data_IF_582855141427
#
_entry.id   IF_582855141427
#
_cell.length_a   1.000
_cell.length_b   1.000
_cell.length_c   1.000
_cell.angle_alpha   90.00
_cell.angle_beta   90.00
_cell.angle_gamma   90.00
#
_symmetry.space_group_name_H-M   'P 1'
#
loop_
_entity.id
_entity.type
_entity.pdbx_description
1 polymer ?
#
# COMPACT_ATOMS: atom_id res chain seq x y z
N UNK A 1 8.72 58.82 -55.12
CA UNK A 1 7.24 59.28 -54.35
C UNK A 1 6.43 57.91 -53.76
N UNK A 2 6.86 57.92 -52.21
CA UNK A 2 6.52 56.28 -52.06
C UNK A 2 5.40 56.85 -51.15
N UNK A 3 4.26 56.30 -51.29
CA UNK A 3 2.95 56.72 -50.76
C UNK A 3 2.96 55.75 -49.40
N UNK A 4 2.87 56.69 -48.44
CA UNK A 4 2.49 55.99 -47.05
C UNK A 4 0.92 55.26 -47.10
N UNK A 5 1.31 54.32 -46.40
CA UNK A 5 -0.23 53.29 -46.01
C UNK A 5 -0.88 54.06 -44.69
N UNK A 6 -2.12 54.28 -45.24
CA UNK A 6 -2.94 54.80 -45.02
C UNK A 6 -3.84 53.57 -43.65
N UNK A 7 -3.52 53.54 -42.26
CA UNK A 7 -3.76 52.82 -41.17
C UNK A 7 -5.05 53.27 -41.09
N UNK A 8 -5.84 51.99 -41.66
CA UNK A 8 -7.70 51.87 -41.49
C UNK A 8 -7.80 51.68 -39.80
N UNK A 9 -8.83 52.00 -39.64
CA UNK A 9 -9.45 52.09 -37.61
C UNK A 9 -9.88 50.20 -37.33
N UNK A 10 -10.33 49.55 -38.78
CA UNK A 10 -10.65 48.28 -38.60
C UNK A 10 -9.63 47.73 -38.54
N UNK A 11 -8.09 48.13 -38.91
CA UNK A 11 -6.80 47.21 -38.95
C UNK A 11 -6.35 47.50 -37.21
N UNK A 12 -6.29 48.48 -36.58
CA UNK A 12 -6.19 48.82 -35.07
C UNK A 12 -7.24 47.92 -33.84
N UNK A 13 -8.15 47.57 -34.42
CA UNK A 13 -9.20 46.66 -33.60
C UNK A 13 -8.96 45.12 -34.02
N UNK A 14 -8.47 44.95 -34.88
CA UNK A 14 -8.08 43.57 -35.46
C UNK A 14 -6.60 43.16 -34.41
N UNK A 15 -5.50 44.17 -34.83
CA UNK A 15 -4.46 44.16 -33.53
C UNK A 15 -5.06 44.21 -31.94
N UNK A 16 -6.29 45.15 -31.54
CA UNK A 16 -6.46 45.12 -30.52
C UNK A 16 -6.71 43.54 -29.88
N UNK A 17 -7.75 43.06 -30.84
CA UNK A 17 -8.32 41.70 -30.79
C UNK A 17 -7.00 40.51 -30.62
N UNK A 18 -5.88 40.54 -31.10
CA UNK A 18 -4.59 39.92 -31.18
C UNK A 18 -3.95 39.86 -30.08
N UNK A 19 -3.94 41.08 -28.97
CA UNK A 19 -3.06 41.70 -28.09
C UNK A 19 -3.78 40.73 -27.01
N UNK A 20 -5.11 40.48 -27.03
CA UNK A 20 -6.01 40.07 -26.36
C UNK A 20 -5.78 38.43 -26.17
N UNK A 21 -4.22 37.92 -26.65
CA UNK A 21 -4.33 36.41 -26.29
C UNK A 21 -3.45 36.33 -25.11
N UNK A 22 -4.52 36.37 -24.13
CA UNK A 22 -4.07 35.62 -23.30
C UNK A 22 -3.32 34.45 -22.55
N UNK A 23 -1.96 34.41 -22.38
CA UNK A 23 -1.63 33.17 -22.37
C UNK A 23 -1.69 32.59 -20.98
N UNK A 24 -2.28 31.21 -21.27
CA UNK A 24 -2.30 30.52 -20.42
C UNK A 24 -1.51 29.25 -20.29
N UNK A 25 -0.47 29.47 -19.07
CA UNK A 25 0.74 28.58 -18.63
C UNK A 25 0.07 27.50 -18.11
N UNK A 26 -0.12 26.39 -18.55
CA UNK A 26 -0.33 24.85 -17.77
C UNK A 26 0.79 24.52 -17.14
N UNK A 27 1.02 24.52 -15.54
CA UNK A 27 2.21 24.25 -14.72
C UNK A 27 1.56 22.23 -14.72
N UNK A 28 2.07 21.73 -15.61
CA UNK A 28 1.79 20.31 -14.96
C UNK A 28 3.13 19.55 -14.24
N UNK A 29 2.86 19.49 -12.84
CA UNK A 29 4.44 18.79 -12.19
C UNK A 29 4.67 17.19 -12.16
N UNK A 30 5.14 16.60 -12.85
CA UNK A 30 5.63 15.63 -13.32
C UNK A 30 5.08 14.63 -13.94
N UNK A 31 4.75 13.65 -14.76
CA UNK A 31 4.21 12.85 -15.51
C UNK A 31 6.19 12.21 -16.27
N UNK A 32 6.02 10.78 -15.70
CA UNK A 32 6.90 9.93 -16.48
C UNK A 32 6.03 9.12 -17.46
N UNK A 33 6.00 10.28 -19.14
CA UNK A 33 5.25 9.57 -20.06
C UNK A 33 5.51 8.26 -20.10
N UNK A 34 5.15 7.16 -19.71
CA UNK A 34 5.05 5.78 -20.91
C UNK A 34 4.22 5.44 -21.67
N UNK A 35 4.54 5.69 -23.26
CA UNK A 35 3.77 5.73 -24.40
C UNK A 35 3.82 3.55 -24.43
N UNK A 36 2.83 3.33 -24.19
CA UNK A 36 2.61 2.03 -24.33
C UNK A 36 1.48 1.56 -25.24
N UNK A 37 2.04 0.82 -26.65
CA UNK A 37 1.41 0.90 -28.30
C UNK A 37 0.18 -0.23 -27.54
N UNK A 38 -0.55 0.11 -27.39
CA UNK A 38 -1.98 -0.45 -27.82
C UNK A 38 -2.76 -0.65 -27.62
N UNK A 39 -3.47 -0.04 -29.53
CA UNK A 39 -4.47 0.14 -29.71
C UNK A 39 -5.69 1.18 -29.44
N UNK A 40 -5.76 1.84 -28.63
CA UNK A 40 -6.58 2.99 -27.60
C UNK A 40 -6.22 4.38 -28.05
N UNK A 41 -6.50 4.78 -29.59
CA UNK A 41 -6.51 5.83 -30.02
C UNK A 41 -7.19 6.90 -29.00
N UNK A 42 -5.73 7.80 -28.11
CA UNK A 42 -6.51 8.94 -27.39
C UNK A 42 -6.71 9.03 -25.90
N UNK A 43 -6.36 7.78 -25.29
CA UNK A 43 -5.79 8.04 -23.97
C UNK A 43 -4.62 8.25 -23.00
N UNK A 44 -4.30 9.57 -23.03
CA UNK A 44 -3.27 10.08 -22.06
C UNK A 44 -3.47 9.66 -20.84
N UNK A 45 -2.21 9.16 -20.63
CA UNK A 45 -1.67 8.47 -19.16
C UNK A 45 -1.48 9.80 -18.07
N UNK A 46 -1.50 9.71 -17.11
CA UNK A 46 -1.14 10.21 -16.03
C UNK A 46 -1.73 11.74 -15.74
N UNK A 47 -0.85 12.75 -15.33
CA UNK A 47 -0.89 14.15 -15.79
C UNK A 47 -0.67 14.74 -16.82
N UNK A 48 -0.97 14.39 -17.69
CA UNK A 48 -0.93 14.44 -19.50
C UNK A 48 -2.67 14.15 -19.50
N UNK A 49 -3.44 13.67 -18.88
CA UNK A 49 -5.23 13.96 -19.23
C UNK A 49 -5.28 15.14 -19.56
N UNK A 50 -6.27 15.40 -20.38
CA UNK A 50 -7.06 16.51 -20.35
C UNK A 50 -8.51 16.80 -19.31
N UNK A 51 -8.73 15.61 -18.69
CA UNK A 51 -9.91 15.29 -17.95
C UNK A 51 -9.63 16.21 -16.64
N UNK A 52 -10.68 16.53 -16.30
CA UNK A 52 -10.88 17.50 -15.00
C UNK A 52 -12.42 17.28 -14.74
N UNK A 53 -12.34 16.73 -13.05
CA UNK A 53 -13.62 16.95 -12.85
C UNK A 53 -13.43 17.92 -11.88
N UNK A 54 -15.06 18.82 -11.14
CA UNK A 54 -14.81 19.33 -10.08
C UNK A 54 -16.15 18.95 -9.31
N UNK A 55 -15.73 18.43 -8.06
CA UNK A 55 -16.20 17.82 -7.22
C UNK A 55 -17.02 18.81 -6.54
N UNK A 56 -17.99 19.19 -6.16
CA UNK A 56 -19.22 20.12 -5.16
C UNK A 56 -19.09 21.14 -6.33
N UNK A 57 -19.11 21.35 -7.17
CA UNK A 57 -19.58 22.56 -8.63
C UNK A 57 -18.63 23.72 -8.14
N UNK A 58 -17.69 23.86 -7.58
CA UNK A 58 -16.89 24.93 -7.36
C UNK A 58 -15.62 24.97 -8.23
N UNK A 59 -15.79 25.82 -9.52
CA UNK A 59 -14.61 26.00 -10.24
C UNK A 59 -14.19 27.05 -9.14
N UNK A 60 -13.19 26.97 -8.30
CA UNK A 60 -12.56 27.64 -7.20
C UNK A 60 -12.15 28.84 -7.99
N UNK A 61 -12.34 29.94 -7.69
CA UNK A 61 -11.33 30.93 -8.00
C UNK A 61 -10.17 30.96 -7.09
N UNK A 62 -8.96 31.70 -7.71
CA UNK A 62 -7.90 31.37 -6.88
C UNK A 62 -7.88 31.85 -5.55
N UNK A 63 -8.55 31.02 -4.50
CA UNK A 63 -9.05 31.10 -2.96
C UNK A 63 -8.10 29.92 -2.63
N UNK A 64 -7.20 30.61 -1.56
CA UNK A 64 -6.77 29.61 -0.68
C UNK A 64 -7.23 28.56 -0.30
N UNK A 65 -8.26 28.48 0.39
CA UNK A 65 -9.29 27.46 0.83
C UNK A 65 -9.85 25.89 -0.32
N UNK A 66 -10.11 26.57 -1.32
CA UNK A 66 -10.27 26.02 -2.93
C UNK A 66 -9.30 25.35 -3.17
N UNK A 67 -8.08 25.50 -3.51
CA UNK A 67 -6.78 25.01 -3.80
C UNK A 67 -6.43 23.73 -2.91
N UNK A 68 -6.63 24.05 -1.18
CA UNK A 68 -6.08 23.51 -0.28
C UNK A 68 -7.43 22.04 0.12
N UNK A 69 -8.96 22.58 -0.44
CA UNK A 69 -9.97 21.68 -0.23
C UNK A 69 -9.55 20.29 -2.22
N UNK A 70 -9.32 20.83 -2.94
CA UNK A 70 -8.68 20.31 -4.15
C UNK A 70 -7.40 19.77 -4.07
N UNK A 71 -6.70 19.94 -3.24
CA UNK A 71 -5.67 19.10 -2.89
C UNK A 71 -5.72 18.06 -2.07
N UNK A 72 -7.14 18.52 -0.91
CA UNK A 72 -7.06 17.22 -0.02
C UNK A 72 -7.78 16.48 -0.65
N UNK A 73 -8.88 16.67 -1.69
CA UNK A 73 -9.75 15.85 -2.33
C UNK A 73 -8.82 14.84 -3.19
N UNK A 74 -7.61 15.28 -3.91
CA UNK A 74 -6.82 14.14 -4.86
C UNK A 74 -5.69 13.55 -3.82
N UNK A 75 -6.09 13.98 -2.58
CA UNK A 75 -4.92 13.20 -1.80
C UNK A 75 -5.54 12.05 -0.65
N UNK A 76 -7.00 12.09 -0.01
CA UNK A 76 -7.32 11.27 0.14
C UNK A 76 -7.67 9.76 0.23
N UNK A 77 -7.48 9.75 -1.40
CA UNK A 77 -7.54 8.06 -1.82
C UNK A 77 -6.38 7.64 -1.20
N UNK A 78 -5.03 8.52 -1.06
CA UNK A 78 -3.71 7.74 -0.86
C UNK A 78 -3.68 7.57 0.95
N UNK A 79 -4.61 8.19 1.70
CA UNK A 79 -4.86 7.84 3.09
C UNK A 79 -5.67 6.48 3.33
N UNK A 80 -6.27 6.16 2.16
CA UNK A 80 -7.07 5.17 2.15
C UNK A 80 -5.87 3.79 1.40
N UNK A 81 -5.37 4.03 0.88
CA UNK A 81 -5.07 3.04 0.57
C UNK A 81 -3.62 2.90 1.63
N UNK A 82 -3.04 3.51 2.33
CA UNK A 82 -2.03 3.87 3.37
C UNK A 82 -2.81 3.05 4.56
N UNK A 83 -4.19 3.00 4.89
CA UNK A 83 -5.13 1.87 5.41
C UNK A 83 -5.25 0.60 5.45
N UNK A 84 -5.51 0.40 4.18
CA UNK A 84 -5.64 -1.27 3.49
C UNK A 84 -4.10 -1.33 3.43
N UNK A 85 -2.98 -1.08 3.39
CA UNK A 85 -1.83 -1.31 3.58
C UNK A 85 -1.38 -1.76 4.82
N UNK A 86 -1.24 -1.09 6.15
CA UNK A 86 -1.62 -1.49 7.50
C UNK A 86 -2.50 -3.08 7.85
N UNK A 87 -3.96 -2.72 6.93
CA UNK A 87 -4.24 -4.33 7.35
C UNK A 87 -3.70 -5.26 6.44
N UNK A 88 -3.39 -5.12 4.98
CA UNK A 88 -3.16 -6.37 4.68
C UNK A 88 -1.74 -6.89 5.23
N UNK A 89 -0.74 -6.10 5.99
CA UNK A 89 0.20 -6.16 6.71
C UNK A 89 0.15 -6.89 8.35
N UNK A 90 -0.77 -6.63 8.43
CA UNK A 90 -1.53 -7.61 9.69
C UNK A 90 -1.98 -8.95 9.14
N UNK A 91 -2.31 -9.50 8.41
CA UNK A 91 -3.30 -10.24 7.95
C UNK A 91 -2.06 -11.35 7.46
N UNK A 92 -1.58 -10.66 6.57
CA UNK A 92 0.20 -11.41 6.23
C UNK A 92 0.90 -12.06 7.56
N UNK A 93 1.19 -11.08 8.51
CA UNK A 93 1.70 -11.45 9.49
C UNK A 93 0.57 -12.15 10.41
N UNK A 94 -0.46 -12.08 10.59
CA UNK A 94 -1.27 -13.61 11.07
C UNK A 94 -0.97 -14.61 10.14
N UNK A 95 -1.11 -14.67 9.03
CA UNK A 95 -0.72 -15.66 7.62
C UNK A 95 0.87 -16.28 8.56
N UNK A 96 1.49 -15.55 8.50
CA UNK A 96 2.56 -15.90 8.55
C UNK A 96 3.00 -16.81 9.77
N UNK A 97 2.30 -16.47 11.13
CA UNK A 97 2.78 -16.65 12.22
C UNK A 97 1.97 -18.11 12.59
N UNK A 98 0.58 -18.02 12.11
CA UNK A 98 0.26 -19.78 11.78
C UNK A 98 1.21 -20.17 11.05
N UNK A 99 1.77 -20.50 10.23
CA UNK A 99 2.88 -21.37 9.56
C UNK A 99 3.89 -21.58 10.36
N UNK A 100 4.38 -20.29 11.06
CA UNK A 100 5.39 -20.38 11.60
C UNK A 100 5.14 -21.77 13.17
N UNK A 101 4.22 -21.25 13.96
CA UNK A 101 3.46 -21.67 14.90
C UNK A 101 3.47 -23.29 14.41
N UNK A 102 2.58 -23.79 13.51
CA UNK A 102 2.16 -24.88 12.96
C UNK A 102 3.58 -25.84 12.45
N UNK A 103 4.55 -25.09 11.83
CA UNK A 103 5.90 -25.76 11.61
C UNK A 103 6.44 -26.55 12.72
N UNK A 104 6.27 -25.66 14.14
CA UNK A 104 6.85 -26.33 15.31
C UNK A 104 6.66 -27.67 15.88
N UNK A 105 5.26 -28.03 15.07
CA UNK A 105 4.92 -29.69 15.93
C UNK A 105 5.82 -30.30 14.85
N UNK A 106 6.32 -30.05 14.02
CA UNK A 106 6.95 -31.52 12.93
C UNK A 106 8.32 -30.94 12.72
N UNK A 107 9.30 -30.21 13.11
CA UNK A 107 10.62 -29.39 12.96
C UNK A 107 10.91 -29.23 13.90
N UNK A 108 12.41 -29.03 14.60
CA UNK A 108 12.99 -28.28 15.62
C UNK A 108 13.22 -27.25 15.22
N UNK A 109 13.17 -25.66 16.04
CA UNK A 109 13.54 -24.51 15.71
C UNK A 109 13.71 -23.48 16.83
N UNK A 110 14.87 -23.03 16.33
CA UNK A 110 15.28 -22.20 17.73
C UNK A 110 14.64 -20.95 17.97
N UNK A 111 13.91 -20.03 18.96
CA UNK A 111 13.01 -19.30 19.23
C UNK A 111 13.53 -17.72 18.30
N UNK A 112 12.44 -16.94 17.95
CA UNK A 112 13.07 -16.10 17.35
C UNK A 112 12.44 -14.75 18.64
N UNK A 113 13.93 -13.80 18.35
CA UNK A 113 13.85 -13.22 19.93
C UNK A 113 15.03 -11.88 18.95
N UNK A 114 14.71 -10.57 20.15
CA UNK A 114 15.25 -9.35 19.78
C UNK A 114 16.89 -9.46 19.26
N UNK A 115 17.31 -10.02 20.51
CA UNK A 115 18.91 -10.43 20.61
C UNK A 115 18.99 -11.63 21.01
N UNK A 116 19.19 -12.51 20.20
CA UNK A 116 19.66 -13.86 20.05
C UNK A 116 21.06 -14.45 20.64
N UNK A 117 20.44 -15.88 21.75
CA UNK A 117 21.93 -16.21 22.31
C UNK A 117 21.67 -17.57 21.89
N UNK A 118 22.67 -18.23 21.79
CA UNK A 118 22.67 -19.76 21.71
C UNK A 118 22.04 -20.20 19.99
N UNK A 119 21.27 -21.05 20.11
CA UNK A 119 20.41 -21.65 18.76
C UNK A 119 19.78 -20.78 18.53
N UNK A 120 18.99 -19.80 19.10
CA UNK A 120 18.05 -18.40 18.68
C UNK A 120 18.41 -17.79 17.90
N UNK A 121 16.84 -17.62 17.43
CA UNK A 121 17.01 -16.89 15.87
C UNK A 121 16.68 -15.12 16.12
N UNK A 122 17.81 -14.00 15.52
CA UNK A 122 17.01 -12.72 15.79
C UNK A 122 15.77 -12.40 14.77
N UNK A 123 15.32 -11.70 15.39
CA UNK A 123 13.73 -11.16 14.67
C UNK A 123 14.29 -10.07 12.89
N UNK A 124 13.50 -10.59 12.60
CA UNK A 124 14.02 -9.55 11.09
C UNK A 124 13.41 -8.27 11.74
N UNK A 125 13.87 -7.04 10.83
CA UNK A 125 13.85 -5.45 11.36
C UNK A 125 12.49 -5.15 11.02
N UNK A 126 11.77 -5.69 10.14
CA UNK A 126 10.39 -6.09 9.99
C UNK A 126 9.67 -6.99 10.33
N UNK A 127 9.04 -7.28 11.44
CA UNK A 127 8.04 -8.43 11.90
C UNK A 127 8.10 -9.55 11.26
N UNK A 128 7.36 -9.07 9.72
CA UNK A 128 6.90 -9.88 8.79
C UNK A 128 8.26 -10.40 8.01
N UNK A 129 8.30 -12.10 7.83
CA UNK A 129 9.33 -12.20 6.72
C UNK A 129 9.46 -11.65 5.40
N UNK A 130 11.09 -11.38 5.20
CA UNK A 130 10.84 -10.64 3.63
C UNK A 130 10.43 -10.94 2.47
N UNK A 131 10.27 -12.34 2.23
CA UNK A 131 9.51 -13.17 1.34
C UNK A 131 8.22 -12.41 1.45
N UNK A 132 7.37 -12.08 2.40
CA UNK A 132 6.01 -11.33 2.47
C UNK A 132 6.02 -10.30 2.32
N UNK A 133 6.75 -9.66 3.07
CA UNK A 133 6.94 -7.97 3.36
C UNK A 133 7.63 -7.11 2.25
N UNK A 134 8.31 -7.76 0.97
CA UNK A 134 8.73 -7.08 0.30
C UNK A 134 7.86 -6.74 -1.49
N UNK A 135 7.30 -7.96 -1.75
CA UNK A 135 6.05 -7.96 -2.82
C UNK A 135 5.37 -7.21 -2.41
N UNK A 136 4.48 -7.44 -1.04
CA UNK A 136 3.83 -6.06 -0.69
C UNK A 136 3.99 -4.89 -0.41
N UNK A 137 4.89 -4.58 -0.09
CA UNK A 137 5.08 -2.92 0.35
C UNK A 137 6.17 -2.29 -1.17
N UNK A 138 6.39 -3.26 -2.09
CA UNK A 138 6.46 -2.78 -3.21
C UNK A 138 5.11 -2.63 -4.18
N UNK A 139 4.61 -3.69 -3.97
CA UNK A 139 2.81 -3.06 -4.67
C UNK A 139 2.10 -2.08 -3.77
N UNK A 140 2.37 -1.76 -2.67
CA UNK A 140 1.70 -0.84 -2.10
C UNK A 140 2.40 0.48 -2.34
N UNK A 141 3.77 0.70 -2.79
CA UNK A 141 4.48 1.72 -3.56
C UNK A 141 3.76 1.81 -4.96
N UNK A 142 3.67 0.68 -5.91
CA UNK A 142 3.46 0.97 -6.92
C UNK A 142 1.29 1.56 -7.27
N UNK A 143 0.96 1.18 -5.66
CA UNK A 143 -0.71 1.49 -5.86
C UNK A 143 -0.62 2.82 -5.65
N UNK A 144 0.46 3.42 -4.77
CA UNK A 144 0.50 4.68 -4.22
C UNK A 144 0.90 5.48 -5.61
N UNK A 145 1.74 5.53 -6.32
CA UNK A 145 2.34 5.81 -7.45
C UNK A 145 1.16 5.88 -8.59
N UNK A 146 0.74 4.90 -8.82
CA UNK A 146 -0.86 4.92 -9.94
C UNK A 146 -1.60 5.55 -9.23
N UNK A 147 -2.37 5.58 -8.15
CA UNK A 147 -2.88 6.80 -7.51
C UNK A 147 -2.77 8.10 -8.00
N UNK A 148 -1.43 8.88 -7.63
CA UNK A 148 -0.90 9.84 -7.78
C UNK A 148 -0.99 10.21 -9.28
N UNK A 149 -1.02 9.01 -10.62
CA UNK A 149 -1.84 9.26 -11.73
C UNK A 149 -2.75 9.47 -12.16
N UNK A 150 -3.61 8.78 -10.73
CA UNK A 150 -5.33 8.85 -11.41
C UNK A 150 -5.72 9.94 -11.23
N UNK A 151 -5.23 10.61 -9.91
CA UNK A 151 -5.74 11.86 -9.27
C UNK A 151 -4.77 12.78 -8.91
N UNK A 152 -4.89 14.17 -9.81
CA UNK A 152 -3.49 14.90 -9.48
C UNK A 152 -4.44 16.39 -9.68
N UNK A 153 -3.77 17.24 -9.44
CA UNK A 153 -4.16 18.90 -8.97
C UNK A 153 -3.33 19.36 -10.70
N UNK A 154 -4.70 19.65 -10.75
CA UNK A 154 -4.74 20.89 -12.15
C UNK A 154 -4.79 22.42 -11.81
N UNK A 155 -3.86 23.16 -12.26
CA UNK A 155 -3.89 24.53 -12.16
C UNK A 155 -3.85 25.16 -13.28
N UNK A 156 -4.51 26.26 -13.69
CA UNK A 156 -4.54 27.02 -14.62
C UNK A 156 -4.38 28.51 -14.05
N UNK A 157 -3.06 28.93 -14.43
CA UNK A 157 -2.49 30.63 -14.01
C UNK A 157 -3.25 31.09 -15.39
N UNK A 158 -4.13 32.31 -15.35
CA UNK A 158 -4.37 33.18 -16.08
C UNK A 158 -3.68 34.78 -16.00
N UNK A 159 -2.95 34.91 -16.79
CA UNK A 159 -1.96 35.91 -16.78
C UNK A 159 -2.55 37.20 -17.44
N UNK A 160 -2.41 38.71 -17.43
CA UNK A 160 -2.79 39.70 -17.82
C UNK A 160 -1.86 40.21 -18.54
N UNK A 161 -2.33 40.69 -19.99
CA UNK A 161 -0.61 41.34 -20.60
C UNK A 161 0.34 42.12 -20.00
N UNK A 162 0.28 42.60 -18.98
CA UNK A 162 1.06 43.15 -18.20
C UNK A 162 1.99 42.25 -17.42
N UNK A 163 1.64 40.51 -17.21
CA UNK A 163 2.51 39.75 -16.55
C UNK A 163 1.63 39.76 -14.98
N UNK A 164 0.81 40.70 -15.00
CA UNK A 164 0.01 40.12 -13.20
C UNK A 164 -0.67 38.70 -13.62
N UNK A 165 -0.84 38.02 -12.41
CA UNK A 165 -1.93 37.21 -12.52
C UNK A 165 -3.03 37.25 -12.25
N UNK A 166 -4.40 37.18 -13.03
CA UNK A 166 -5.71 37.22 -12.95
C UNK A 166 -5.96 36.15 -11.95
N UNK A 167 -6.39 36.51 -10.41
CA UNK A 167 -6.50 35.53 -9.69
C UNK A 167 -8.60 35.34 -9.90
N UNK A 168 -9.13 36.03 -10.70
CA UNK A 168 -10.63 35.64 -11.34
C UNK A 168 -10.96 34.76 -12.14
N UNK A 169 -9.97 35.05 -13.07
CA UNK A 169 -9.97 33.55 -14.33
C UNK A 169 -8.93 32.69 -14.06
N UNK A 170 -7.85 32.43 -12.90
CA UNK A 170 -7.17 31.42 -12.84
C UNK A 170 -8.31 30.78 -11.68
N UNK A 171 -7.78 29.10 -12.57
CA UNK A 171 -8.59 28.07 -12.18
C UNK A 171 -8.02 26.70 -11.28
N UNK A 172 -8.62 26.18 -10.52
CA UNK A 172 -7.59 25.17 -9.33
C UNK A 172 -8.71 23.93 -9.77
N UNK A 173 -8.10 22.98 -10.20
CA UNK A 173 -9.33 21.88 -10.42
C UNK A 173 -8.53 20.58 -10.21
N UNK A 174 -9.77 18.85 -10.09
CA UNK A 174 -8.80 18.11 -10.19
C UNK A 174 -8.94 17.52 -10.91
N UNK A 175 -7.69 17.03 -11.62
CA UNK A 175 -7.34 16.09 -12.76
C UNK A 175 -7.68 14.74 -12.69
N UNK A 176 -8.14 14.04 -13.48
CA UNK A 176 -7.82 12.25 -13.61
C UNK A 176 -7.69 11.88 -14.99
N UNK A 177 -7.52 10.63 -14.67
CA UNK A 177 -6.98 9.96 -16.04
C UNK A 177 -7.45 8.56 -15.60
N UNK A 178 -7.90 7.98 -16.93
CA UNK A 178 -9.30 6.70 -17.13
C UNK A 178 -7.94 5.68 -17.36
N UNK A 179 -6.91 5.95 -18.18
CA UNK A 179 -6.13 4.56 -18.14
C UNK A 179 -5.11 4.33 -16.69
N UNK A 180 -4.56 5.81 -16.14
CA UNK A 180 -3.98 5.32 -15.05
C UNK A 180 -5.11 4.73 -13.96
N UNK A 181 -6.03 4.58 -13.69
CA UNK A 181 -7.19 4.14 -13.41
C UNK A 181 -7.73 2.93 -13.46
N UNK A 182 -7.78 2.53 -14.91
CA UNK A 182 -7.80 1.16 -15.25
C UNK A 182 -6.59 0.03 -14.84
N UNK A 183 -5.32 0.79 -14.66
CA UNK A 183 -4.22 0.28 -14.79
C UNK A 183 -3.74 -0.29 -12.79
N UNK A 184 -4.81 1.12 -12.22
CA UNK A 184 -4.70 1.07 -10.81
C UNK A 184 -5.58 -0.07 -10.19
N UNK A 185 -6.66 -0.18 -10.54
CA UNK A 185 -7.70 -0.91 -10.90
C UNK A 185 -7.55 -2.66 -10.80
N UNK A 186 -6.80 -2.74 -12.11
CA UNK A 186 -6.16 -4.00 -12.31
C UNK A 186 -5.14 -4.68 -11.30
N UNK A 187 -4.17 -3.82 -10.55
CA UNK A 187 -3.33 -3.73 -9.91
C UNK A 187 -3.83 -4.72 -8.28
N UNK A 188 -4.41 -3.43 -8.01
CA UNK A 188 -5.84 -3.81 -6.61
C UNK A 188 -6.33 -5.21 -6.81
N UNK A 189 -6.83 -5.71 -8.27
CA UNK A 189 -7.41 -6.82 -8.32
C UNK A 189 -6.43 -7.91 -8.10
N UNK A 190 -5.22 -7.83 -8.68
CA UNK A 190 -4.54 -9.13 -8.69
C UNK A 190 -4.14 -9.24 -7.12
N UNK A 191 -3.96 -7.82 -6.36
CA UNK A 191 -3.88 -8.12 -4.99
C UNK A 191 -4.69 -8.95 -4.02
N UNK A 192 -5.79 -8.90 -4.42
CA UNK A 192 -7.20 -8.97 -3.52
C UNK A 192 -7.10 -10.65 -4.06
N UNK A 193 -6.87 -10.79 -5.33
CA UNK A 193 -7.36 -11.86 -5.99
C UNK A 193 -6.01 -13.30 -5.09
N UNK A 194 -4.61 -12.70 -5.18
CA UNK A 194 -3.72 -13.29 -4.20
C UNK A 194 -4.20 -13.05 -2.70
N UNK A 195 -4.52 -12.50 -2.37
CA UNK A 195 -5.01 -12.45 -0.88
C UNK A 195 -5.82 -13.60 -0.41
N UNK A 196 -7.17 -13.70 -0.96
CA UNK A 196 -8.46 -14.61 -1.20
C UNK A 196 -7.80 -16.14 -1.83
N UNK A 197 -6.61 -16.09 -2.38
CA UNK A 197 -6.26 -17.64 -2.64
C UNK A 197 -5.23 -17.87 -1.55
N UNK A 198 -4.24 -16.88 -0.88
CA UNK A 198 -3.41 -17.26 0.14
C UNK A 198 -4.37 -17.57 1.54
N UNK A 199 -5.81 -17.02 1.82
CA UNK A 199 -6.67 -17.30 3.18
C UNK A 199 -7.38 -18.34 3.32
N UNK A 200 -8.42 -18.70 1.59
CA UNK A 200 -8.38 -19.86 1.07
C UNK A 200 -7.59 -21.42 1.52
N UNK A 201 -6.10 -21.10 1.59
CA UNK A 201 -5.44 -22.15 1.42
C UNK A 201 -5.23 -23.13 2.35
N UNK A 202 -6.17 -24.07 2.94
CA UNK A 202 -5.85 -24.87 4.12
C UNK A 202 -5.07 -25.13 4.63
N UNK A 203 -4.20 -24.79 5.79
CA UNK A 203 -2.97 -25.40 6.68
C UNK A 203 -3.18 -26.42 7.47
N UNK A 204 -2.59 -27.41 7.20
CA UNK A 204 -3.10 -29.00 8.13
C UNK A 204 -2.15 -28.26 9.23
N UNK A 205 -2.89 -28.57 10.23
CA UNK A 205 -2.41 -28.30 11.64
C UNK A 205 -2.09 -29.50 12.47
N UNK A 206 -1.07 -29.19 12.94
CA UNK A 206 0.16 -30.25 13.52
C UNK A 206 0.08 -30.04 15.33
N UNK A 207 -0.35 -28.51 15.36
CA UNK A 207 -0.15 -27.77 16.93
C UNK A 207 -1.73 -27.07 17.14
N UNK A 208 -2.17 -27.28 18.60
CA UNK A 208 -3.57 -26.30 19.02
C UNK A 208 -3.61 -24.82 18.13
N UNK A 209 -4.57 -24.15 17.91
CA UNK A 209 -4.29 -22.59 17.41
C UNK A 209 -3.89 -21.93 18.44
N UNK A 210 -3.02 -20.93 18.42
CA UNK A 210 -2.58 -20.36 19.37
C UNK A 210 -3.16 -18.76 19.25
N UNK A 211 -3.70 -18.52 18.15
CA UNK A 211 -4.48 -17.11 17.59
C UNK A 211 -3.97 -15.83 18.75
N UNK A 212 -2.94 -16.00 18.65
CA UNK A 212 -2.51 -15.25 19.48
C UNK A 212 -2.60 -14.75 20.85
N UNK A 213 -3.45 -15.59 21.50
CA UNK A 213 -3.59 -15.91 23.10
C UNK A 213 -2.49 -16.05 23.93
N UNK A 214 -2.17 -15.33 24.46
CA UNK A 214 -0.69 -15.59 26.12
C UNK A 214 -0.94 -16.70 26.46
N UNK A 215 -2.33 -16.91 26.80
CA UNK A 215 -2.96 -18.11 28.35
C UNK A 215 -2.22 -19.40 27.02
N UNK A 216 -2.41 -19.88 25.88
CA UNK A 216 -2.23 -20.78 24.87
C UNK A 216 -0.71 -20.99 25.12
N UNK A 217 0.19 -19.98 24.47
CA UNK A 217 1.49 -19.62 24.70
C UNK A 217 2.07 -20.05 25.69
N UNK A 218 1.54 -19.86 26.90
CA UNK A 218 1.64 -20.17 28.43
C UNK A 218 1.89 -21.32 28.43
N UNK A 219 0.87 -21.70 28.24
CA UNK A 219 0.53 -23.46 28.62
C UNK A 219 1.77 -24.04 27.45
N UNK A 220 2.08 -23.61 26.45
CA UNK A 220 3.18 -24.41 25.78
C UNK A 220 4.25 -24.25 26.19
N UNK A 221 4.67 -23.26 27.10
CA UNK A 221 5.61 -22.78 27.65
C UNK A 221 6.43 -23.51 29.09
N UNK A 222 5.80 -24.80 29.57
CA UNK A 222 6.19 -25.66 30.74
C UNK A 222 7.08 -26.12 30.56
N UNK A 223 8.35 -26.88 30.41
CA UNK A 223 8.77 -27.64 29.28
C UNK A 223 9.64 -28.47 31.47
N UNK A 224 9.49 -30.14 31.10
CA UNK A 224 9.87 -30.91 32.31
C UNK A 224 11.32 -30.28 32.75
N UNK A 225 11.48 -30.10 34.41
CA UNK A 225 12.02 -29.66 35.11
C UNK A 225 13.97 -30.09 34.46
N UNK A 226 13.59 -31.47 34.02
CA UNK A 226 15.39 -31.88 33.62
C UNK A 226 15.89 -31.02 32.22
N UNK A 227 15.01 -30.54 31.28
CA UNK A 227 15.34 -29.52 29.93
C UNK A 227 15.78 -27.82 30.94
N UNK A 228 16.58 -28.10 31.33
CA UNK A 228 17.61 -27.07 31.69
C UNK A 228 18.43 -25.75 29.89
N UNK A 229 17.59 -24.95 30.26
CA UNK A 229 18.17 -23.44 29.18
C UNK A 229 17.36 -23.90 28.73
N UNK A 230 15.94 -24.60 28.21
CA UNK A 230 14.96 -24.94 26.93
C UNK A 230 15.12 -23.80 25.98
N UNK A 231 15.29 -22.72 26.18
CA UNK A 231 14.91 -21.15 25.58
C UNK A 231 16.11 -20.75 24.67
N UNK A 232 17.06 -21.56 25.05
CA UNK A 232 18.63 -20.78 23.84
C UNK A 232 19.24 -22.10 23.03
N UNK A 233 17.87 -23.04 23.13
CA UNK A 233 17.88 -24.72 22.47
C UNK A 233 17.29 -24.41 21.19
N UNK A 234 17.01 -25.44 20.19
CA UNK A 234 16.13 -25.61 19.28
C UNK A 234 15.28 -26.21 20.38
N UNK A 235 13.72 -25.89 19.57
CA UNK A 235 12.66 -26.41 20.18
C UNK A 235 11.73 -27.23 19.74
N UNK A 236 10.90 -28.18 19.81
CA UNK A 236 10.18 -28.26 19.27
C UNK A 236 8.79 -28.63 20.52
N UNK A 237 7.43 -28.46 19.58
CA UNK A 237 5.68 -28.54 20.30
C UNK A 237 5.78 -30.32 20.64
N UNK A 238 5.66 -30.91 21.71
CA UNK A 238 5.06 -32.66 21.69
C UNK A 238 4.75 -32.53 22.75
N UNK A 239 4.15 -34.03 22.97
CA UNK A 239 4.12 -34.75 24.38
C UNK A 239 5.51 -34.73 24.60
N UNK A 240 5.57 -34.68 26.92
CA UNK A 240 7.36 -34.29 27.13
C UNK A 240 7.16 -35.58 28.12
N UNK A 241 5.56 -35.20 29.09
CA UNK A 241 5.13 -36.36 30.16
C UNK A 241 3.86 -36.66 29.91
N UNK A 242 3.68 -37.29 31.26
CA UNK A 242 2.00 -38.20 30.96
C UNK A 242 2.09 -38.52 32.65
N UNK A 243 0.96 -37.66 32.83
CA UNK A 243 0.32 -37.59 34.25
C UNK A 243 -1.44 -38.33 34.75
N UNK A 244 -1.59 -39.45 35.23
CA UNK A 244 -2.36 -39.93 35.53
C UNK A 244 -3.20 -40.08 33.96
N UNK A 245 -2.98 -40.92 32.73
CA UNK A 245 -3.89 -40.92 31.37
C UNK A 245 -3.70 -40.05 30.77
N UNK A 246 -3.22 -38.37 31.59
CA UNK A 246 -3.18 -37.04 30.39
C UNK A 246 -1.96 -36.79 30.04
N UNK A 247 -1.73 -36.91 28.84
CA UNK A 247 -0.40 -36.01 28.38
C UNK A 247 -0.03 -34.65 28.81
N UNK A 248 1.22 -34.37 28.89
CA UNK A 248 1.60 -32.99 28.74
C UNK A 248 2.51 -32.57 27.88
N UNK A 249 1.55 -31.37 27.00
CA UNK A 249 2.58 -31.17 25.61
C UNK A 249 2.82 -29.44 25.77
N UNK A 250 4.33 -29.41 25.30
CA UNK A 250 5.10 -28.67 25.87
C UNK A 250 6.35 -28.20 24.89
N UNK A 251 6.79 -27.23 24.66
CA UNK A 251 7.95 -26.83 23.93
C UNK A 251 8.90 -27.72 24.64
N UNK A 252 10.11 -28.31 24.09
CA UNK A 252 11.15 -28.89 25.14
C UNK A 252 12.45 -28.65 23.73
N UNK A 253 13.87 -28.98 24.41
CA UNK A 253 14.89 -29.02 23.46
C UNK A 253 15.31 -30.83 23.56
N UNK A 254 14.49 -31.43 23.96
CA UNK A 254 14.40 -33.16 24.39
C UNK A 254 13.81 -33.58 23.44
N UNK A 255 13.97 -35.58 22.74
CA UNK A 255 12.86 -35.72 21.92
C UNK A 255 11.55 -35.58 22.90
N UNK A 256 10.57 -35.14 21.76
CA UNK A 256 9.02 -34.99 22.14
C UNK A 256 8.07 -36.14 21.12
N UNK A 257 7.14 -36.63 21.57
CA UNK A 257 6.62 -37.30 20.89
C UNK A 257 4.88 -36.38 20.06
N UNK A 258 4.67 -37.06 18.78
CA UNK A 258 3.45 -36.32 18.34
C UNK A 258 2.28 -36.44 19.24
N UNK A 259 1.20 -35.90 19.52
CA UNK A 259 -0.03 -35.79 20.26
C UNK A 259 -0.95 -37.21 19.34
N UNK A 260 -0.99 -38.23 19.58
CA UNK A 260 -2.06 -38.85 18.95
C UNK A 260 -3.44 -38.47 19.32
N UNK A 261 -4.25 -38.56 18.32
CA UNK A 261 -5.58 -38.18 18.20
C UNK A 261 -6.22 -39.59 18.98
N UNK A 262 -7.62 -38.56 19.89
CA UNK A 262 -8.33 -39.76 20.78
C UNK A 262 -7.60 -39.48 22.20
N UNK A 263 -6.25 -39.22 22.51
CA UNK A 263 -5.80 -38.72 24.59
C UNK A 263 -6.34 -37.71 24.05
N UNK A 264 -6.13 -37.37 25.69
CA UNK A 264 -6.70 -35.74 26.53
C UNK A 264 -4.88 -35.60 27.02
N UNK A 265 -4.95 -34.33 26.07
CA UNK A 265 -3.62 -33.66 26.47
C UNK A 265 -3.71 -31.66 27.39
N UNK A 266 -2.88 -31.72 28.26
CA UNK A 266 -2.69 -30.46 29.23
C UNK A 266 -2.01 -29.78 28.44
#
# INVERSE_FOLDING_TARGET
MASEPIFTPEQFLLDEKQANVKSCIITVVGGVGLTSTLGLKERRWGPASPLTFSLFGSTTNFDTPGILLNAAIANAPQIYLSLCYVTFNGLYTCIAMVYEWNAWATVRKGLRVTKAEGAQRSTYFLQLPYKWAVPLTITSGVLHWLMSETLFIVRADIRTPGGDLDDRESISACGYSLSSLLALVLVAFVLIFVTVYTVTRRVQQHIPFAAASSLVLSAACHPPPEDVDTHLKEVQWGVVDSFKDVGHCSFSSNQVLQPLAGNRYA
#
